data_IF_651677054859
#
_entry.id   IF_651677054859
#
_cell.length_a   1.000
_cell.length_b   1.000
_cell.length_c   1.000
_cell.angle_alpha   90.00
_cell.angle_beta   90.00
_cell.angle_gamma   90.00
#
_symmetry.space_group_name_H-M   'P 1'
#
loop_
_entity.id
_entity.type
_entity.pdbx_description
1 polymer ?
#
# COMPACT_ATOMS: atom_id res chain seq x y z
N UNK A 1 12.87 10.83 16.58
CA UNK A 1 12.03 10.27 15.20
C UNK A 1 11.50 11.13 14.42
N UNK A 2 12.32 10.87 13.19
CA UNK A 2 12.46 12.00 12.31
C UNK A 2 10.73 11.60 11.44
N UNK A 3 10.23 12.33 10.93
CA UNK A 3 9.04 12.09 10.31
C UNK A 3 10.04 12.48 9.17
N UNK A 4 9.73 11.67 7.71
CA UNK A 4 9.84 11.70 6.18
C UNK A 4 8.61 12.00 6.26
N UNK A 5 8.36 13.49 6.40
CA UNK A 5 6.92 13.71 5.35
C UNK A 5 7.17 14.46 3.71
N UNK A 6 7.37 13.89 2.84
CA UNK A 6 7.48 14.05 1.69
C UNK A 6 5.62 14.76 1.61
N UNK A 7 5.76 16.38 2.05
CA UNK A 7 4.36 17.33 1.60
C UNK A 7 4.00 17.16 0.04
N UNK A 8 4.76 16.56 -0.96
CA UNK A 8 4.66 17.06 -2.74
C UNK A 8 4.07 15.54 -3.11
N UNK A 9 2.96 15.99 -3.60
CA UNK A 9 2.47 15.21 -4.87
C UNK A 9 3.17 14.31 -5.29
N UNK A 10 3.00 13.63 -5.60
CA UNK A 10 3.97 12.03 -6.86
C UNK A 10 3.35 11.56 -7.60
N UNK A 11 3.53 11.72 -9.10
CA UNK A 11 3.03 10.77 -10.01
C UNK A 11 2.63 9.78 -10.35
N UNK A 12 1.97 8.35 -10.14
CA UNK A 12 1.34 7.49 -10.03
C UNK A 12 1.99 6.70 -11.49
N UNK A 13 2.55 5.70 -11.14
CA UNK A 13 3.40 4.42 -9.82
C UNK A 13 4.33 5.78 -9.42
N UNK A 14 4.30 5.52 -7.85
CA UNK A 14 4.94 6.23 -7.18
C UNK A 14 5.98 4.93 -6.60
N UNK A 15 7.22 4.92 -6.26
CA UNK A 15 8.54 4.11 -5.45
C UNK A 15 9.22 4.86 -4.51
N UNK A 16 9.50 5.13 -3.50
CA UNK A 16 10.33 5.35 -2.43
C UNK A 16 10.69 4.26 -1.60
N UNK A 17 12.39 4.21 -1.39
CA UNK A 17 12.71 3.39 -0.05
C UNK A 17 12.22 4.55 1.28
N UNK A 18 11.44 3.38 2.39
CA UNK A 18 11.55 4.07 3.34
C UNK A 18 12.94 4.16 4.97
N UNK A 19 13.07 5.12 4.74
CA UNK A 19 14.35 5.54 6.16
C UNK A 19 14.63 6.16 6.76
N UNK A 20 14.70 5.61 8.27
CA UNK A 20 15.52 4.56 8.40
C UNK A 20 14.29 3.75 8.29
N UNK A 21 14.97 1.87 8.33
CA UNK A 21 14.15 0.94 7.98
C UNK A 21 13.12 0.78 8.74
N UNK A 22 11.58 0.32 8.45
CA UNK A 22 10.47 -0.07 9.21
C UNK A 22 11.16 -0.99 10.90
N UNK A 23 10.47 -0.28 11.72
CA UNK A 23 10.97 -0.79 13.01
C UNK A 23 9.79 -1.06 13.75
N UNK A 24 9.75 -1.93 14.62
CA UNK A 24 8.50 -1.88 15.67
C UNK A 24 7.75 -0.28 15.99
N UNK A 25 6.47 0.11 15.51
CA UNK A 25 6.28 1.18 16.07
C UNK A 25 6.42 2.41 14.89
N UNK A 26 6.80 2.29 14.00
CA UNK A 26 6.92 2.53 12.30
C UNK A 26 5.21 2.80 12.01
N UNK A 27 5.06 4.22 11.80
CA UNK A 27 3.57 4.43 11.14
C UNK A 27 3.89 5.46 9.82
N UNK A 28 3.23 4.49 8.49
CA UNK A 28 3.49 5.00 7.53
C UNK A 28 2.21 5.50 6.67
N UNK A 29 1.87 7.01 6.33
CA UNK A 29 0.33 7.55 5.89
C UNK A 29 0.65 7.69 4.78
N UNK A 30 -0.29 7.16 4.11
CA UNK A 30 -0.44 7.32 2.24
C UNK A 30 -2.06 8.17 1.92
N UNK A 31 -1.35 9.22 1.58
CA UNK A 31 -2.22 9.75 1.41
C UNK A 31 -2.67 10.63 -0.08
N UNK A 32 -3.94 10.34 -0.83
CA UNK A 32 -3.99 10.59 -1.94
C UNK A 32 -5.84 10.24 -2.56
N UNK A 33 -6.32 10.30 -3.70
CA UNK A 33 -7.68 10.63 -4.03
C UNK A 33 -7.45 9.26 -4.77
N UNK A 34 -8.59 8.60 -4.78
CA UNK A 34 -8.39 7.25 -5.55
C UNK A 34 -9.42 8.07 -7.21
N UNK A 35 -8.57 7.07 -8.46
CA UNK A 35 -9.15 7.89 -9.47
C UNK A 35 -9.75 6.44 -10.23
N UNK A 36 -8.78 5.54 -10.37
CA UNK A 36 -9.54 3.86 -10.83
C UNK A 36 -10.46 3.33 -9.96
N UNK A 37 -10.58 2.16 -10.65
CA UNK A 37 -11.37 0.95 -9.58
C UNK A 37 -10.96 0.45 -8.85
N UNK A 38 -9.32 0.38 -8.53
CA UNK A 38 -8.56 -0.20 -7.83
C UNK A 38 -7.20 0.32 -7.76
N UNK A 39 -6.48 0.68 -6.42
CA UNK A 39 -5.34 0.93 -6.60
C UNK A 39 -4.41 -0.19 -5.60
N UNK A 40 -3.47 0.46 -5.38
CA UNK A 40 -2.50 -0.87 -4.78
C UNK A 40 -1.28 0.12 -3.87
N UNK A 41 -1.15 -0.39 -2.62
CA UNK A 41 -0.12 0.19 -1.69
C UNK A 41 1.11 -1.16 -1.34
N UNK A 42 1.68 -1.11 -2.05
CA UNK A 42 2.70 -2.28 -1.47
C UNK A 42 4.23 -2.19 -0.43
N UNK A 43 4.55 -2.75 -0.06
CA UNK A 43 5.97 -2.88 1.23
C UNK A 43 6.43 -3.78 0.81
N UNK A 44 7.95 -3.37 -0.04
CA UNK A 44 8.72 -4.38 -0.41
C UNK A 44 10.05 -4.38 0.38
N UNK A 45 10.89 -5.80 0.73
CA UNK A 45 11.97 -5.43 1.39
C UNK A 45 13.17 -5.47 0.13
N UNK A 46 14.38 -5.15 0.29
CA UNK A 46 15.55 -5.11 -0.32
C UNK A 46 15.46 -6.31 -2.03
N UNK A 47 15.27 -7.30 -1.84
CA UNK A 47 15.39 -8.64 -2.21
C UNK A 47 13.95 -8.37 -3.76
N UNK A 48 13.00 -7.23 -3.30
CA UNK A 48 11.48 -7.24 -4.32
C UNK A 48 10.81 -8.16 -3.59
N UNK A 49 10.78 -9.08 -2.86
CA UNK A 49 9.43 -9.64 -2.52
C UNK A 49 8.27 -8.37 -1.74
N UNK A 50 7.06 -8.67 -2.10
CA UNK A 50 6.06 -7.82 -1.38
C UNK A 50 5.83 -8.74 0.01
N UNK A 51 5.98 -8.01 0.80
CA UNK A 51 5.81 -8.26 2.22
C UNK A 51 4.07 -7.78 2.92
N UNK A 52 4.03 -7.10 2.35
CA UNK A 52 2.30 -6.58 2.54
C UNK A 52 2.08 -5.97 1.04
N UNK A 53 1.16 -6.28 0.60
CA UNK A 53 -0.18 -5.97 -0.25
C UNK A 53 -1.33 -5.28 0.28
N UNK A 54 -1.88 -4.26 -0.06
CA UNK A 54 -2.41 -3.53 0.34
C UNK A 54 -3.49 -3.16 -0.96
N UNK A 55 -4.55 -3.92 -1.35
CA UNK A 55 -5.34 -3.32 -2.68
C UNK A 55 -6.73 -3.18 -2.19
N UNK A 56 -6.82 -2.14 -2.32
CA UNK A 56 -8.55 -1.68 -2.65
C UNK A 56 -9.24 -1.68 -3.61
N UNK A 57 -9.92 -2.68 -3.76
CA UNK A 57 -10.85 -2.80 -4.86
C UNK A 57 -12.58 -2.13 -4.85
N UNK A 58 -12.41 -0.82 -5.65
CA UNK A 58 -13.49 0.11 -5.08
C UNK A 58 -14.93 -0.51 -5.58
N UNK A 59 -14.78 -0.78 -6.72
CA UNK A 59 -16.09 -1.55 -7.78
C UNK A 59 -16.60 -2.77 -6.98
N UNK A 60 -15.92 -3.64 -6.08
CA UNK A 60 -16.46 -4.78 -5.21
C UNK A 60 -16.54 -4.29 -3.42
N UNK A 61 -16.10 -3.30 -3.42
CA UNK A 61 -15.93 -2.56 -2.37
C UNK A 61 -15.28 -3.51 -1.17
N UNK A 62 -13.94 -3.76 -1.40
CA UNK A 62 -13.50 -5.16 -0.98
C UNK A 62 -12.05 -4.53 -0.27
N UNK A 63 -11.12 -4.40 0.44
CA UNK A 63 -9.82 -4.60 0.45
C UNK A 63 -9.13 -5.86 0.55
N UNK A 64 -8.25 -6.04 -0.20
CA UNK A 64 -7.46 -7.28 -0.64
C UNK A 64 -6.55 -7.47 0.06
N UNK A 65 -6.18 -7.77 1.07
CA UNK A 65 -4.63 -8.34 1.58
C UNK A 65 -3.97 -9.56 0.85
N UNK A 66 -2.45 -9.30 0.70
CA UNK A 66 -1.61 -10.24 0.53
C UNK A 66 -0.24 -9.70 0.66
N UNK A 67 0.53 -11.09 0.48
CA UNK A 67 2.32 -11.21 0.11
C UNK A 67 2.43 -11.78 -0.60
N UNK A 68 4.01 -11.62 -1.98
CA UNK A 68 4.06 -11.96 -2.75
C UNK A 68 5.42 -12.42 -2.62
N UNK A 69 5.90 -13.91 -1.69
CA UNK A 69 7.49 -13.84 -1.70
C UNK A 69 7.65 -14.90 -2.91
N UNK A 70 8.68 -14.05 -3.09
CA UNK A 70 9.71 -14.34 -4.27
C UNK A 70 8.58 -14.26 -6.14
N UNK A 71 7.69 -13.12 -5.91
CA UNK A 71 6.64 -13.32 -6.63
C UNK A 71 5.53 -13.82 -6.85
N UNK A 72 5.20 -15.21 -5.78
CA UNK A 72 4.59 -16.16 -6.11
C UNK A 72 3.27 -15.34 -4.54
N UNK A 73 2.13 -15.26 -5.32
CA UNK A 73 1.02 -14.51 -4.59
C UNK A 73 0.54 -15.84 -3.29
N UNK A 74 0.51 -15.53 -2.05
CA UNK A 74 -0.36 -16.35 -1.54
C UNK A 74 -2.07 -16.04 -1.56
N UNK A 75 -2.61 -17.06 -0.43
CA UNK A 75 -4.01 -16.76 -0.37
C UNK A 75 -4.37 -15.31 -0.43
N UNK A 76 -5.55 -14.75 -0.81
CA UNK A 76 -6.19 -13.38 -0.69
C UNK A 76 -6.67 -13.41 0.70
N UNK A 77 -6.74 -12.39 1.93
CA UNK A 77 -7.25 -11.64 2.58
C UNK A 77 -8.59 -10.69 2.11
N UNK A 78 -9.61 -10.51 2.56
CA UNK A 78 -10.64 -9.85 2.12
C UNK A 78 -11.30 -9.11 3.35
N UNK A 79 -11.00 -8.25 3.29
CA UNK A 79 -12.13 -6.95 4.14
C UNK A 79 -13.27 -6.51 3.93
N UNK A 80 -13.94 -5.95 4.09
CA UNK A 80 -14.94 -5.16 3.95
C UNK A 80 -14.38 -3.34 3.68
N UNK A 81 -14.55 -2.97 2.27
CA UNK A 81 -14.10 -1.69 2.49
C UNK A 81 -15.22 -0.48 2.88
N UNK A 82 -13.96 0.43 3.92
CA UNK A 82 -15.23 1.67 4.16
C UNK A 82 -14.44 3.02 3.83
N UNK A 83 -14.20 3.06 2.27
CA UNK A 83 -13.28 3.91 1.48
C UNK A 83 -14.63 4.08 0.49
N UNK A 84 -15.25 5.20 -0.17
CA UNK A 84 -15.96 5.24 -1.19
C UNK A 84 -14.81 6.12 -2.31
N UNK A 85 -15.42 6.14 -3.53
CA UNK A 85 -14.58 7.14 -4.91
C UNK A 85 -15.15 8.78 -3.95
N UNK A 86 -13.12 9.40 -4.54
CA UNK A 86 -13.53 10.46 -4.15
C UNK A 86 -13.63 11.16 -2.76
N UNK A 87 -13.72 10.10 -1.62
CA UNK A 87 -13.00 10.36 -0.40
C UNK A 87 -11.51 10.32 0.09
#
# INVERSE_FOLDING_TARGET
MGQQTSNQRHNVPFETRISPSISYGTQVHVYGTATGDQFEVNLANNRGDIVLHVNPRLNDRQLVLNSAPSGNWGSEERKPMNISRGQ
#
